data_IF_779379146289
#
_entry.id   IF_779379146289
#
_cell.length_a   1.000
_cell.length_b   1.000
_cell.length_c   1.000
_cell.angle_alpha   90.00
_cell.angle_beta   90.00
_cell.angle_gamma   90.00
#
_symmetry.space_group_name_H-M   'P 1'
#
loop_
_entity.id
_entity.type
_entity.pdbx_description
1 polymer ?
#
# COMPACT_ATOMS: atom_id res chain seq x y z
N UNK A 1 -6.39 4.21 0.27
CA UNK A 1 -4.91 3.86 1.39
C UNK A 1 -3.77 4.28 0.43
N UNK A 2 -2.81 4.89 1.43
CA UNK A 2 -1.51 5.10 1.19
C UNK A 2 -0.93 4.34 1.58
N UNK A 3 0.19 3.80 1.01
CA UNK A 3 1.29 2.98 2.31
C UNK A 3 2.66 2.90 1.36
N UNK A 4 3.55 3.11 2.34
CA UNK A 4 5.07 2.50 2.13
C UNK A 4 5.13 0.72 1.70
N UNK A 5 6.20 0.27 0.79
CA UNK A 5 6.36 -0.89 0.88
C UNK A 5 6.50 -1.86 1.92
N UNK A 6 6.17 -2.83 1.84
CA UNK A 6 6.39 -4.29 3.14
C UNK A 6 5.03 -4.11 3.96
N UNK A 7 4.32 -2.85 3.78
CA UNK A 7 3.48 -2.37 4.55
C UNK A 7 1.68 -3.41 5.39
N UNK A 8 2.32 -4.78 4.44
CA UNK A 8 0.53 -5.68 4.52
C UNK A 8 -0.17 -4.97 3.84
N UNK A 9 -0.47 -3.76 3.07
CA UNK A 9 -1.42 -3.36 2.28
C UNK A 9 -1.94 -4.33 1.05
N UNK A 10 -1.68 -5.54 0.71
CA UNK A 10 -2.69 -6.65 0.26
C UNK A 10 -3.53 -7.22 0.78
N UNK A 11 -2.94 -7.62 2.08
CA UNK A 11 -4.67 -7.79 2.92
C UNK A 11 -5.60 -7.19 2.99
N UNK A 12 -5.19 -5.92 3.13
CA UNK A 12 -6.21 -5.15 3.03
C UNK A 12 -7.01 -4.66 1.89
N UNK A 13 -6.36 -5.08 0.88
CA UNK A 13 -7.14 -4.76 -0.07
C UNK A 13 -8.22 -6.32 -0.84
N UNK A 14 -7.53 -7.39 -0.02
CA UNK A 14 -8.41 -8.62 -0.23
C UNK A 14 -9.76 -8.37 0.91
N UNK A 15 -9.54 -7.74 1.59
CA UNK A 15 -10.68 -7.16 2.74
C UNK A 15 -11.73 -6.29 1.50
N UNK A 16 -11.15 -5.55 0.84
CA UNK A 16 -11.90 -4.68 0.42
C UNK A 16 -12.88 -5.56 -1.15
N UNK A 17 -12.01 -6.01 -1.98
CA UNK A 17 -12.26 -6.65 -3.04
C UNK A 17 -13.90 -7.85 -2.74
N UNK A 18 -13.63 -8.35 -1.51
CA UNK A 18 -14.87 -8.85 -0.85
C UNK A 18 -16.65 -8.42 -1.07
N UNK A 19 -16.05 -7.00 -1.05
CA UNK A 19 -17.56 -6.21 -1.51
C UNK A 19 -17.77 -6.19 -2.77
N UNK A 20 -19.45 -6.15 -3.20
CA UNK A 20 -19.44 -6.43 -4.14
C UNK A 20 -19.81 -4.76 -5.31
N UNK A 21 -20.43 -3.81 -3.98
CA UNK A 21 -20.37 -2.68 -4.11
C UNK A 21 -18.92 -2.19 -4.54
N UNK A 22 -17.65 -2.42 -4.10
CA UNK A 22 -16.30 -1.98 -4.23
C UNK A 22 -16.08 -2.49 -5.40
N UNK A 23 -15.21 -1.30 -6.39
CA UNK A 23 -14.23 -1.60 -7.27
C UNK A 23 -13.06 -1.61 -6.44
N UNK A 24 -11.84 -2.00 -6.88
CA UNK A 24 -10.52 -2.44 -6.31
C UNK A 24 -9.59 -1.62 -7.13
N UNK A 25 -8.89 -0.51 -7.16
CA UNK A 25 -7.80 -0.14 -8.10
C UNK A 25 -6.29 -0.43 -7.04
N UNK A 26 -5.74 -1.26 -7.91
CA UNK A 26 -4.20 -2.03 -7.35
C UNK A 26 -3.40 -0.97 -7.46
N UNK A 27 -2.44 -0.51 -6.73
CA UNK A 27 -0.98 0.23 -7.48
C UNK A 27 -1.01 1.04 -8.50
N UNK A 28 -2.46 1.70 -9.07
CA UNK A 28 -2.56 2.77 -10.44
C UNK A 28 -1.58 3.51 -11.14
N UNK A 29 -0.66 4.01 -10.18
CA UNK A 29 0.77 4.46 -10.50
C UNK A 29 1.58 3.86 -10.81
N UNK A 30 1.94 2.29 -10.45
CA UNK A 30 3.20 1.58 -10.69
C UNK A 30 3.51 1.63 -11.90
N UNK A 31 2.33 1.49 -12.82
CA UNK A 31 3.10 1.06 -14.52
C UNK A 31 3.83 2.64 -14.75
N UNK A 32 3.22 3.73 -14.67
CA UNK A 32 3.78 5.05 -14.55
C UNK A 32 4.88 5.48 -14.07
N UNK A 33 5.08 5.31 -12.46
CA UNK A 33 6.33 5.18 -11.99
C UNK A 33 7.35 4.25 -12.49
N UNK A 34 6.99 3.56 -12.93
CA UNK A 34 7.86 2.43 -13.56
C UNK A 34 8.74 2.81 -15.17
N UNK A 35 7.69 3.60 -16.05
CA UNK A 35 8.12 4.26 -16.88
C UNK A 35 9.39 5.23 -16.59
N UNK A 36 9.34 6.16 -15.90
CA UNK A 36 10.21 7.06 -15.00
C UNK A 36 11.21 6.22 -14.33
N UNK A 37 11.11 5.46 -13.71
CA UNK A 37 12.23 5.43 -12.31
C UNK A 37 12.37 3.51 -12.31
N UNK A 38 12.41 2.91 -13.47
CA UNK A 38 12.18 1.28 -13.44
C UNK A 38 13.60 0.73 -13.35
N UNK A 39 14.71 1.81 -13.90
CA UNK A 39 15.78 1.44 -13.88
C UNK A 39 16.13 1.52 -13.06
N UNK A 40 15.76 2.32 -12.14
CA UNK A 40 16.88 2.64 -10.86
C UNK A 40 16.27 1.32 -9.97
N UNK A 41 15.03 0.81 -9.99
CA UNK A 41 14.75 -0.18 -9.20
C UNK A 41 15.34 -1.68 -9.24
N UNK A 42 15.42 -2.25 -8.27
CA UNK A 42 16.01 -3.37 -7.71
C UNK A 42 15.12 -4.93 -7.66
N UNK A 43 14.90 -5.84 -8.72
CA UNK A 43 15.73 -6.11 -10.07
C UNK A 43 15.14 -4.73 -11.18
N UNK A 44 16.20 -3.91 -11.74
CA UNK A 44 15.68 -3.12 -12.77
C UNK A 44 14.88 -3.68 -14.08
N UNK A 45 13.62 -2.76 -14.01
CA UNK A 45 12.90 -3.54 -14.97
C UNK A 45 13.12 -2.88 -16.06
N UNK A 46 13.28 -3.64 -17.58
CA UNK A 46 13.48 -3.71 -18.94
C UNK A 46 12.36 -3.14 -19.74
N UNK A 47 12.68 -2.29 -20.43
CA UNK A 47 11.89 -1.88 -21.09
C UNK A 47 10.65 -2.54 -22.35
N UNK A 48 10.75 -3.71 -22.13
CA UNK A 48 10.26 -4.90 -23.18
C UNK A 48 9.32 -5.40 -21.91
N UNK A 49 9.68 -5.26 -20.95
CA UNK A 49 8.55 -5.99 -19.42
C UNK A 49 7.76 -4.82 -19.36
N UNK A 50 8.34 -3.22 -19.68
CA UNK A 50 7.81 -1.77 -19.50
C UNK A 50 6.13 -1.81 -20.24
N UNK A 51 6.52 -1.96 -21.78
CA UNK A 51 5.67 -2.15 -22.49
C UNK A 51 4.68 -3.16 -22.35
N UNK A 52 4.37 -3.90 -21.81
CA UNK A 52 2.95 -4.78 -20.78
C UNK A 52 2.55 -4.19 -20.04
N UNK A 53 2.74 -2.97 -19.53
CA UNK A 53 1.63 -2.41 -18.48
C UNK A 53 0.91 -1.73 -19.31
N UNK A 54 -0.58 -1.49 -18.82
CA UNK A 54 -1.43 -0.32 -19.35
C UNK A 54 -1.67 0.54 -18.21
N UNK A 55 -1.43 1.79 -18.98
CA UNK A 55 -1.98 3.21 -18.50
C UNK A 55 -0.58 3.78 -17.67
N UNK A 56 0.11 4.42 -18.94
CA UNK A 56 1.57 4.98 -17.97
C UNK A 56 1.76 6.17 -18.21
N UNK A 57 0.34 6.90 -18.39
CA UNK A 57 -0.04 8.44 -18.37
C UNK A 57 -1.12 9.10 -17.03
N UNK A 58 0.01 9.70 -16.47
CA UNK A 58 -0.47 10.04 -14.63
C UNK A 58 -1.91 11.02 -14.86
N UNK A 59 -2.17 11.45 -15.54
CA UNK A 59 -3.62 12.42 -15.99
C UNK A 59 -4.31 11.17 -16.07
N UNK A 60 -4.23 10.05 -17.41
CA UNK A 60 -5.55 9.41 -17.51
C UNK A 60 -5.55 8.29 -16.65
N UNK A 61 -4.66 8.30 -15.50
CA UNK A 61 -5.04 7.28 -14.55
C UNK A 61 -6.15 8.38 -13.65
N UNK A 62 -5.38 9.44 -12.95
CA UNK A 62 -6.01 10.31 -12.35
C UNK A 62 -7.85 10.68 -12.36
N UNK A 63 -7.73 10.73 -14.09
CA UNK A 63 -9.26 11.00 -14.55
C UNK A 63 -9.83 9.72 -13.98
N UNK A 64 -9.73 8.28 -14.20
CA UNK A 64 -9.90 7.11 -13.85
C UNK A 64 -9.83 6.88 -12.65
N UNK A 65 -9.37 7.36 -11.58
CA UNK A 65 -9.81 6.58 -10.31
C UNK A 65 -10.53 8.04 -9.27
N UNK A 66 -10.71 8.95 -10.55
CA UNK A 66 -11.34 10.05 -9.65
C UNK A 66 -12.77 10.11 -10.29
N UNK A 67 -13.00 9.48 -11.20
CA UNK A 67 -14.26 9.73 -12.54
C UNK A 67 -15.13 8.85 -11.57
N UNK A 68 -15.74 8.31 -12.88
CA UNK A 68 -17.05 7.79 -12.56
C UNK A 68 -17.01 5.92 -12.75
N UNK A 69 -17.47 5.64 -11.78
CA UNK A 69 -17.03 4.03 -11.02
C UNK A 69 -17.72 2.51 -11.94
N UNK A 70 -17.07 1.89 -12.59
CA UNK A 70 -17.42 0.83 -13.61
C UNK A 70 -18.10 0.24 -12.82
N UNK A 71 -19.48 -0.42 -14.04
CA UNK A 71 -20.41 -1.47 -13.67
C UNK A 71 -21.51 -1.11 -12.22
N UNK A 72 -21.66 -0.20 -12.07
CA UNK A 72 -22.30 0.58 -10.76
C UNK A 72 -22.05 0.21 -9.49
N UNK A 73 -20.47 -0.13 -9.22
CA UNK A 73 -20.14 0.24 -8.25
C UNK A 73 -20.13 1.90 -7.40
N UNK A 74 -20.49 1.31 -5.83
CA UNK A 74 -20.78 2.35 -5.20
C UNK A 74 -19.57 3.41 -4.93
N UNK A 75 -18.72 2.83 -4.86
CA UNK A 75 -17.50 3.26 -4.14
C UNK A 75 -16.14 2.49 -4.74
N UNK A 76 -15.62 3.24 -4.14
CA UNK A 76 -13.66 2.68 -4.91
C UNK A 76 -12.69 2.17 -3.44
N UNK A 77 -11.77 1.39 -3.71
CA UNK A 77 -11.11 0.80 -2.49
C UNK A 77 -9.96 1.23 -3.44
N UNK A 78 -8.90 2.54 -3.11
CA UNK A 78 -7.43 2.65 -4.25
C UNK A 78 -6.26 2.19 -2.83
N UNK A 79 -5.44 1.48 -3.55
CA UNK A 79 -3.93 0.73 -3.01
C UNK A 79 -2.99 1.91 -3.34
N UNK A 80 -2.62 2.49 -2.97
CA UNK A 80 -1.49 3.70 -3.26
C UNK A 80 -0.09 3.49 -2.56
N UNK A 81 0.86 3.24 -3.28
CA UNK A 81 2.53 3.18 -2.76
C UNK A 81 2.67 4.66 -2.84
N UNK A 82 2.80 5.47 -1.38
CA UNK A 82 3.15 6.87 -1.91
C UNK A 82 4.58 7.28 -2.24
N UNK A 83 5.38 6.45 -2.66
CA UNK A 83 6.34 6.96 -3.62
C UNK A 83 6.33 6.68 -5.30
N UNK A 84 5.27 6.23 -5.57
CA UNK A 84 4.61 5.93 -6.66
C UNK A 84 4.22 7.87 -7.28
N UNK A 85 4.01 8.54 -6.56
CA UNK A 85 3.28 10.04 -6.62
C UNK A 85 4.59 11.05 -7.18
N UNK A 86 5.23 10.96 -8.05
CA UNK A 86 6.73 11.57 -7.91
C UNK A 86 5.80 13.74 -8.05
N UNK A 87 7.28 13.66 -7.33
CA UNK A 87 6.98 15.66 -6.90
C UNK A 87 6.76 16.44 -8.08
N UNK A 88 6.80 16.01 -9.25
CA UNK A 88 6.29 16.66 -11.02
C UNK A 88 4.96 16.94 -10.90
N UNK A 89 4.13 15.67 -9.96
CA UNK A 89 2.65 15.24 -10.62
C UNK A 89 1.91 16.22 -9.67
N UNK A 90 0.86 16.70 -9.79
CA UNK A 90 0.19 17.33 -9.15
C UNK A 90 -1.13 16.53 -8.57
N UNK A 91 -0.83 17.14 -6.76
CA UNK A 91 -1.90 16.30 -6.04
C UNK A 91 -3.30 16.60 -5.62
N UNK A 92 -3.56 17.86 -6.48
CA UNK A 92 -4.91 18.71 -5.67
C UNK A 92 -6.29 17.58 -5.93
N UNK A 93 -5.97 16.94 -6.99
CA UNK A 93 -6.84 15.48 -6.90
C UNK A 93 -7.25 14.76 -5.66
N UNK A 94 -6.40 14.58 -4.77
CA UNK A 94 -6.11 13.73 -3.35
C UNK A 94 -7.50 14.57 -2.83
N UNK A 95 -8.13 15.87 -2.67
CA UNK A 95 -8.90 16.15 -1.94
C UNK A 95 -10.04 15.55 -2.71
N UNK A 96 -10.47 15.48 -3.84
CA UNK A 96 -11.67 14.55 -4.15
C UNK A 96 -11.75 13.02 -3.44
N UNK A 97 -10.20 12.28 -2.95
CA UNK A 97 -10.92 11.52 -1.83
C UNK A 97 -10.32 11.40 -0.66
N UNK A 98 -11.28 9.93 -0.22
CA UNK A 98 -11.08 10.15 1.37
C UNK A 98 -9.47 9.51 1.65
N UNK A 99 -9.04 9.74 2.73
CA UNK A 99 -7.33 9.23 2.28
C UNK A 99 -7.37 8.25 3.84
N UNK A 100 -6.79 7.59 3.90
CA UNK A 100 -6.06 6.62 5.24
C UNK A 100 -4.53 6.43 4.46
N UNK A 101 -3.74 6.49 5.79
CA UNK A 101 -2.16 6.00 5.55
C UNK A 101 -2.48 4.54 6.83
N UNK A 102 -1.25 4.02 6.24
CA UNK A 102 -0.76 2.36 6.45
C UNK A 102 0.05 2.73 7.17
N UNK A 103 0.45 2.46 7.97
CA UNK A 103 1.88 2.10 8.67
C UNK A 103 2.18 0.65 9.41
N UNK A 104 3.74 0.51 9.44
CA UNK A 104 4.37 -0.65 10.05
C UNK A 104 5.86 -0.69 10.26
N UNK A 105 6.12 -0.89 11.74
CA UNK A 105 7.22 -1.03 12.47
C UNK A 105 8.53 -1.50 11.26
N UNK A 106 9.77 0.07 10.88
CA UNK A 106 10.43 0.22 10.27
C UNK A 106 11.23 -1.44 10.31
N UNK A 107 11.70 -1.79 11.67
CA UNK A 107 12.37 -2.94 11.38
C UNK A 107 11.78 -4.14 10.51
N UNK A 108 10.15 -4.33 10.91
CA UNK A 108 10.08 -5.30 9.97
C UNK A 108 9.60 -5.31 8.33
N UNK A 109 9.80 -3.79 8.31
CA UNK A 109 9.53 -3.56 6.89
C UNK A 109 10.85 -3.36 5.86
N UNK A 110 11.86 -3.19 6.90
CA UNK A 110 13.24 -3.36 6.17
C UNK A 110 13.73 -4.58 5.86
N UNK A 111 13.17 -5.57 7.10
CA UNK A 111 13.88 -6.56 6.95
C UNK A 111 13.13 -7.59 5.90
N UNK A 112 11.61 -7.14 5.65
CA UNK A 112 11.14 -7.93 4.99
C UNK A 112 11.45 -7.43 3.12
N UNK A 113 11.17 -5.81 2.99
CA UNK A 113 11.95 -5.85 2.15
C UNK A 113 13.54 -6.44 1.46
N UNK A 114 14.59 -6.17 2.79
CA UNK A 114 15.73 -6.63 2.06
C UNK A 114 15.60 -8.82 1.72
N UNK A 115 14.97 -9.44 2.67
CA UNK A 115 14.17 -10.31 1.98
C UNK A 115 13.43 -10.81 0.86
N UNK A 116 12.67 -10.11 0.15
CA UNK A 116 11.93 -9.92 -0.71
C UNK A 116 13.09 -9.65 -1.87
N UNK A 117 13.87 -9.00 -1.88
CA UNK A 117 15.16 -8.80 -2.93
C UNK A 117 16.16 -9.66 -2.56
N UNK A 118 15.82 -10.80 -1.74
CA UNK A 118 16.88 -11.87 -1.61
C UNK A 118 18.27 -11.34 -1.29
N UNK A 119 17.83 -10.63 -0.53
CA UNK A 119 19.20 -10.20 0.80
C UNK A 119 20.28 -9.49 -0.46
N UNK A 120 19.55 -8.71 -1.63
CA UNK A 120 20.54 -7.60 -2.60
C UNK A 120 19.94 -6.50 -2.57
N UNK A 121 20.78 -5.91 -3.20
CA UNK A 121 20.46 -4.31 -3.93
C UNK A 121 20.84 -3.86 -2.69
N UNK A 122 21.20 -2.47 -3.15
CA UNK A 122 21.37 -1.16 -1.83
C UNK A 122 20.20 -0.85 -1.06
N UNK A 123 19.53 -0.95 0.28
CA UNK A 123 18.56 -0.30 0.82
C UNK A 123 19.35 1.29 1.12
N UNK A 124 17.77 2.43 0.95
CA UNK A 124 18.06 3.32 1.68
C UNK A 124 16.47 3.88 1.50
N UNK A 125 16.70 5.15 2.36
CA UNK A 125 15.19 5.88 3.16
C UNK A 125 14.43 5.97 1.74
N UNK A 126 15.08 5.98 0.46
CA UNK A 126 13.69 6.79 -0.41
C UNK A 126 13.26 5.29 -1.04
N UNK A 127 14.27 4.21 -0.88
CA UNK A 127 13.71 3.00 -1.26
C UNK A 127 12.68 2.33 -0.54
N UNK A 128 12.89 2.61 0.76
CA UNK A 128 12.08 2.38 2.16
C UNK A 128 10.38 3.44 1.87
N UNK A 129 10.32 4.68 0.91
CA UNK A 129 9.42 5.25 0.58
C UNK A 129 8.96 5.59 2.08
N UNK A 130 9.07 5.45 3.23
CA UNK A 130 8.27 6.73 4.34
C UNK A 130 8.83 8.02 4.56
N UNK A 131 9.81 7.91 3.96
CA UNK A 131 9.67 9.82 4.35
C UNK A 131 8.83 10.58 3.39
N UNK A 132 8.37 9.91 1.41
CA UNK A 132 7.88 10.44 0.93
C UNK A 132 6.33 9.85 1.25
N UNK A 133 6.02 8.68 2.47
CA UNK A 133 4.90 8.72 2.70
C UNK A 133 4.25 9.79 4.27
N UNK A 134 5.62 9.69 4.83
CA UNK A 134 5.20 10.82 5.31
C UNK A 134 5.08 12.17 5.03
N UNK A 135 6.04 12.79 3.78
CA UNK A 135 5.66 14.16 3.59
C UNK A 135 4.20 14.10 2.72
N UNK A 136 3.46 12.94 2.47
CA UNK A 136 2.49 12.85 1.25
C UNK A 136 1.46 12.99 3.04
N UNK A 137 1.50 12.36 3.86
CA UNK A 137 0.60 12.44 4.95
C UNK A 137 0.75 14.26 5.38
N UNK A 138 1.59 15.19 5.96
CA UNK A 138 1.43 16.46 5.80
C UNK A 138 0.87 17.12 4.67
N UNK A 139 1.27 16.61 3.58
CA UNK A 139 0.65 17.66 2.60
C UNK A 139 -0.90 17.03 2.02
N UNK A 140 -1.56 15.53 2.41
CA UNK A 140 -2.96 16.00 2.46
C UNK A 140 -3.78 16.36 3.58
N UNK A 141 -2.88 16.54 4.90
CA UNK A 141 -3.41 17.27 5.98
C UNK A 141 -3.75 18.46 5.81
N UNK A 142 -2.67 19.38 4.91
CA UNK A 142 -2.93 20.85 4.65
C UNK A 142 -3.57 20.92 3.32
N UNK A 143 -3.46 20.26 2.55
CA UNK A 143 -5.17 19.98 1.69
C UNK A 143 -6.10 20.25 2.16
N UNK A 144 -6.58 19.21 2.70
CA UNK A 144 -7.78 18.87 3.38
C UNK A 144 -8.50 19.30 4.15
N UNK A 145 -7.33 19.85 4.75
CA UNK A 145 -7.60 20.68 6.18
C UNK A 145 -7.99 19.68 7.91
N UNK A 146 -8.13 18.22 6.94
CA UNK A 146 -8.73 16.96 7.84
C UNK A 146 -6.91 16.32 8.35
N UNK A 147 -7.00 15.75 9.60
CA UNK A 147 -6.03 14.36 9.65
C UNK A 147 -6.38 13.53 9.30
N UNK A 148 -5.35 12.79 8.20
CA UNK A 148 -6.00 11.52 7.73
C UNK A 148 -6.20 10.38 8.57
N UNK A 149 -7.03 9.69 8.64
CA UNK A 149 -6.78 8.37 9.96
C UNK A 149 -5.32 7.27 9.58
N UNK A 150 -4.62 6.89 10.33
CA UNK A 150 -3.62 6.27 10.49
C UNK A 150 -3.91 4.95 11.12
N UNK A 151 -3.20 3.74 10.35
CA UNK A 151 -3.71 2.82 10.75
C UNK A 151 -2.36 2.00 11.24
N UNK A 152 -1.80 1.18 12.19
CA UNK A 152 -0.50 0.52 12.02
C UNK A 152 -1.33 -0.99 11.41
N UNK A 153 -0.58 -1.90 10.75
CA UNK A 153 -0.49 -2.92 10.04
C UNK A 153 -0.47 -4.00 10.82
N UNK A 154 0.04 -4.07 12.32
CA UNK A 154 0.26 -5.03 13.35
C UNK A 154 -1.00 -5.00 13.82
N UNK A 155 -1.92 -4.07 14.24
CA UNK A 155 -2.74 -3.93 15.32
C UNK A 155 -4.37 -4.53 14.57
N UNK A 156 -4.43 -3.59 13.06
CA UNK A 156 -5.34 -4.30 12.21
C UNK A 156 -5.01 -5.54 12.02
N UNK A 157 -4.04 -6.26 11.59
CA UNK A 157 -3.86 -7.83 11.18
C UNK A 157 -4.17 -8.79 12.78
N UNK A 158 -4.04 -8.25 13.97
CA UNK A 158 -4.51 -8.95 15.30
C UNK A 158 -5.74 -8.47 15.75
N UNK A 159 -6.40 -7.34 15.08
CA UNK A 159 -8.22 -7.07 15.18
C UNK A 159 -8.74 -6.82 13.78
N UNK A 160 -8.69 -8.04 12.72
CA UNK A 160 -8.75 -7.28 11.61
C UNK A 160 -10.51 -7.08 11.63
N UNK A 161 -11.29 -7.65 12.73
CA UNK A 161 -13.12 -6.87 12.75
C UNK A 161 -13.02 -5.82 12.76
N UNK A 162 -12.85 -5.16 14.14
CA UNK A 162 -12.27 -3.99 14.73
C UNK A 162 -11.89 -2.50 14.09
N UNK A 163 -10.73 -2.74 13.36
CA UNK A 163 -10.22 -2.21 12.82
C UNK A 163 -10.78 -1.87 11.12
N UNK A 164 -11.28 -2.98 10.37
CA UNK A 164 -12.33 -2.98 9.45
C UNK A 164 -13.34 -2.08 9.40
N UNK A 165 -14.11 -2.69 11.00
CA UNK A 165 -15.63 -1.57 10.98
C UNK A 165 -14.86 -0.15 11.71
N UNK A 166 -13.63 0.06 12.10
CA UNK A 166 -13.45 1.52 12.04
C UNK A 166 -13.38 2.04 11.05
N UNK A 167 -12.45 1.68 9.67
CA UNK A 167 -12.09 1.83 8.75
C UNK A 167 -13.77 2.35 8.03
N UNK A 168 -14.37 0.98 8.06
CA UNK A 168 -15.90 1.52 7.37
C UNK A 168 -16.63 2.67 7.65
N UNK A 169 -16.74 2.50 9.14
CA UNK A 169 -17.50 3.81 9.53
C UNK A 169 -17.12 5.06 9.57
N UNK A 170 -15.36 5.59 9.03
CA UNK A 170 -14.65 6.62 9.31
C UNK A 170 -15.26 7.17 7.64
N UNK A 171 -15.31 5.98 6.75
CA UNK A 171 -15.39 6.48 5.27
C UNK A 171 -17.02 6.23 4.95
N UNK A 172 -18.08 5.74 6.02
CA UNK A 172 -19.52 6.03 5.13
C UNK A 172 -19.58 4.71 4.72
N UNK A 173 -19.20 3.64 4.67
CA UNK A 173 -19.59 2.36 4.04
C UNK A 173 -19.86 1.60 4.85
N UNK A 174 -20.63 0.37 5.09
CA UNK A 174 -20.59 -0.94 5.55
C UNK A 174 -20.24 -2.14 6.02
N UNK A 175 -19.61 -2.15 7.01
CA UNK A 175 -18.58 -3.21 7.53
C UNK A 175 -19.31 -4.82 6.87
N UNK A 176 -18.71 -5.58 6.21
CA UNK A 176 -19.09 -6.90 5.93
C UNK A 176 -18.20 -8.34 6.47
N UNK A 177 -18.85 -8.82 7.02
CA UNK A 177 -18.59 -10.55 7.38
C UNK A 177 -17.50 -10.63 6.35
N UNK A 178 -18.06 -10.60 5.36
CA UNK A 178 -17.11 -11.42 3.89
C UNK A 178 -15.93 -10.59 4.19
N UNK A 179 -15.18 -9.64 4.56
CA UNK A 179 -14.48 -9.15 4.10
C UNK A 179 -13.08 -9.48 5.08
N UNK A 180 -13.42 -10.53 6.19
CA UNK A 180 -12.48 -11.22 6.62
C UNK A 180 -12.14 -12.18 6.03
N UNK A 181 -12.59 -13.13 4.96
CA UNK A 181 -11.95 -14.27 4.71
C UNK A 181 -12.09 -14.23 2.73
N UNK A 182 -11.23 -15.01 2.19
CA UNK A 182 -11.07 -14.88 1.02
C UNK A 182 -10.82 -16.27 0.43
N UNK A 183 -10.94 -16.60 -0.85
CA UNK A 183 -10.49 -17.42 -1.23
C UNK A 183 -8.94 -17.81 -1.53
N UNK A 184 -7.68 -18.68 -1.64
CA UNK A 184 -6.58 -18.73 -1.90
C UNK A 184 -6.38 -18.89 -3.45
N UNK A 185 -6.93 -17.89 -3.96
CA UNK A 185 -7.17 -18.23 -5.88
C UNK A 185 -6.22 -16.99 -6.47
N UNK A 186 -5.11 -16.69 -6.86
CA UNK A 186 -4.61 -15.55 -7.49
C UNK A 186 -5.65 -15.45 -8.66
N UNK A 187 -6.23 -16.00 -9.21
CA UNK A 187 -6.94 -15.85 -10.30
C UNK A 187 -8.29 -15.15 -9.69
N UNK A 188 -8.47 -15.00 -9.15
CA UNK A 188 -9.62 -14.33 -8.87
C UNK A 188 -9.48 -13.06 -8.13
N UNK A 189 -8.21 -12.68 -8.08
CA UNK A 189 -8.18 -11.64 -7.45
C UNK A 189 -8.36 -9.94 -7.96
N UNK A 190 -8.64 -8.97 -7.58
CA UNK A 190 -8.74 -7.81 -8.11
C UNK A 190 -6.96 -7.37 -8.09
N UNK A 191 -6.03 -7.53 -7.70
CA UNK A 191 -4.43 -6.99 -7.47
C UNK A 191 -4.01 -7.59 -8.80
N UNK A 192 -3.31 -6.23 -9.73
CA UNK A 192 -3.29 -6.54 -11.08
C UNK A 192 -1.89 -6.95 -11.25
N UNK A 193 -1.28 -6.54 -9.90
CA UNK A 193 0.45 -6.92 -9.82
C UNK A 193 0.97 -8.30 -9.49
N UNK A 194 -0.12 -9.49 -9.35
CA UNK A 194 0.45 -10.30 -8.97
C UNK A 194 0.35 -11.76 -10.23
N UNK A 195 0.25 -10.91 -11.27
CA UNK A 195 0.06 -12.42 -12.72
C UNK A 195 1.04 -11.39 -13.45
N UNK A 196 2.18 -12.53 -13.95
CA UNK A 196 2.94 -12.18 -14.85
C UNK A 196 4.28 -10.96 -14.76
N UNK A 197 4.08 -10.76 -13.78
CA UNK A 197 5.65 -9.84 -12.86
C UNK A 197 6.69 -10.68 -12.82
N UNK A 198 7.94 -10.00 -12.78
CA UNK A 198 9.07 -10.25 -12.00
C UNK A 198 8.71 -10.31 -10.04
N UNK A 199 8.11 -9.56 -9.46
CA UNK A 199 7.68 -9.00 -8.71
C UNK A 199 6.69 -9.96 -7.63
N UNK A 200 5.73 -11.22 -8.42
CA UNK A 200 4.85 -11.79 -7.91
C UNK A 200 5.41 -12.45 -6.95
N UNK A 201 6.65 -13.37 -6.63
CA UNK A 201 7.27 -13.73 -5.07
C UNK A 201 6.89 -12.58 -3.98
N UNK A 202 6.81 -11.68 -4.44
CA UNK A 202 6.45 -10.42 -3.01
C UNK A 202 5.27 -10.58 -2.75
N UNK A 203 4.17 -11.51 -3.43
CA UNK A 203 2.66 -11.68 -2.67
C UNK A 203 2.56 -13.09 -2.46
N UNK A 204 3.65 -13.84 -2.48
CA UNK A 204 3.47 -15.59 -2.13
C UNK A 204 2.47 -15.53 -0.99
N UNK A 205 2.47 -15.03 0.45
CA UNK A 205 1.95 -14.78 1.82
C UNK A 205 0.86 -15.31 1.26
N UNK A 206 0.38 -14.08 0.55
CA UNK A 206 -0.81 -13.10 0.95
C UNK A 206 -1.94 -14.01 -0.30
N UNK A 207 -1.57 -14.71 -1.59
CA UNK A 207 -1.94 -15.15 -2.19
C UNK A 207 -2.13 -16.63 -1.97
N UNK A 208 -1.33 -17.45 -0.90
CA UNK A 208 -1.56 -18.56 -0.54
C UNK A 208 -2.25 -18.41 0.87
N UNK A 209 -3.03 -17.42 1.85
CA UNK A 209 -3.85 -16.91 2.72
C UNK A 209 -5.01 -17.06 2.14
N UNK A 210 -6.05 -17.10 3.17
CA UNK A 210 -7.94 -16.87 2.82
C UNK A 210 -8.60 -16.29 4.11
N UNK A 211 -7.45 -15.39 5.00
CA UNK A 211 -7.54 -14.67 5.61
C UNK A 211 -6.73 -13.77 6.80
N UNK A 212 -6.86 -12.73 6.81
CA UNK A 212 -5.49 -12.13 7.97
C UNK A 212 -4.84 -13.16 8.95
N UNK A 213 -3.38 -13.16 9.11
CA UNK A 213 -2.59 -14.14 9.34
C UNK A 213 -1.41 -12.94 9.78
N UNK A 214 -1.09 -13.28 11.27
CA UNK A 214 -0.36 -12.59 11.91
C UNK A 214 0.81 -13.74 12.64
N UNK A 215 1.96 -13.61 12.42
CA UNK A 215 3.14 -14.54 12.63
C UNK A 215 4.16 -13.50 12.76
N UNK A 216 4.30 -13.64 14.43
CA UNK A 216 5.13 -13.33 15.11
C UNK A 216 6.48 -13.82 14.49
N UNK A 217 7.75 -13.12 13.88
CA UNK A 217 8.61 -13.28 13.39
C UNK A 217 9.44 -13.06 14.35
N UNK A 218 10.51 -13.34 14.83
CA UNK A 218 12.02 -12.94 15.61
C UNK A 218 13.16 -12.55 14.44
N UNK A 219 13.47 -11.48 14.27
CA UNK A 219 14.04 -10.57 13.67
C UNK A 219 15.48 -10.70 14.35
N UNK A 220 16.37 -11.38 13.44
CA UNK A 220 17.69 -11.16 13.12
C UNK A 220 18.09 -10.58 12.47
N UNK A 221 18.34 -9.10 13.02
CA UNK A 221 18.58 -7.77 12.20
C UNK A 221 19.95 -7.67 12.11
N UNK A 222 20.25 -7.29 10.84
CA UNK A 222 21.41 -7.52 10.04
C UNK A 222 21.99 -5.91 10.69
N UNK A 223 23.08 -5.83 11.18
CA UNK A 223 24.44 -4.68 11.64
C UNK A 223 24.52 -3.55 10.14
N UNK A 224 24.44 -4.24 9.22
CA UNK A 224 24.52 -3.12 8.17
C UNK A 224 22.90 -2.17 7.49
N UNK A 225 22.27 -2.85 8.54
CA UNK A 225 20.38 -2.14 7.88
C UNK A 225 19.98 -1.29 9.04
N UNK A 226 20.88 -1.40 10.26
CA UNK A 226 20.86 -0.37 11.93
C UNK A 226 20.70 0.91 11.41
N UNK A 227 21.52 1.53 10.71
CA UNK A 227 21.55 2.69 10.24
C UNK A 227 20.58 3.49 9.08
N UNK A 228 19.94 2.42 8.47
CA UNK A 228 18.57 2.70 7.86
C UNK A 228 17.47 3.16 8.66
N UNK A 229 17.65 1.90 9.70
CA UNK A 229 16.60 1.78 11.05
C UNK A 229 16.47 2.94 11.72
N UNK A 230 17.73 2.93 12.11
CA UNK A 230 17.90 4.43 12.89
C UNK A 230 16.95 6.18 11.82
N UNK A 231 17.10 6.04 10.88
CA UNK A 231 16.92 6.78 9.71
C UNK A 231 15.29 7.04 9.87
N UNK A 232 14.69 5.49 9.97
CA UNK A 232 13.41 5.41 9.44
C UNK A 232 12.30 5.67 10.69
N UNK A 233 13.32 5.23 12.23
CA UNK A 233 12.07 5.11 13.65
C UNK A 233 11.90 6.33 13.63
N UNK A 234 12.01 7.59 13.65
CA UNK A 234 10.97 8.41 14.36
C UNK A 234 10.81 9.21 13.15
N UNK A 235 10.60 8.76 11.85
CA UNK A 235 9.29 9.17 10.94
C UNK A 235 8.16 8.48 11.10
N UNK A 236 8.39 6.78 11.68
CA UNK A 236 6.98 6.13 11.74
C UNK A 236 6.76 6.54 13.04
N UNK A 237 7.56 6.68 14.27
CA UNK A 237 6.78 7.33 15.85
C UNK A 237 6.25 8.46 15.77
N UNK A 238 6.04 9.43 14.57
CA UNK A 238 5.60 10.53 14.61
C UNK A 238 3.84 10.13 14.01
N UNK A 239 4.08 9.12 12.87
CA UNK A 239 3.28 8.62 12.26
C UNK A 239 2.33 7.79 13.57
N UNK A 240 2.98 6.97 14.15
CA UNK A 240 2.82 5.78 15.03
C UNK A 240 1.61 6.35 16.39
N UNK A 241 2.27 7.38 16.88
CA UNK A 241 1.46 8.56 18.38
C UNK A 241 -0.06 9.11 17.54
N UNK A 242 -0.18 9.18 16.21
CA UNK A 242 -1.26 9.47 15.43
C UNK A 242 -2.54 8.75 14.96
N UNK A 243 -1.94 7.25 15.47
CA UNK A 243 -2.49 5.89 14.66
C UNK A 243 -3.90 5.94 15.47
N UNK A 244 -4.71 5.65 14.59
CA UNK A 244 -6.22 5.37 15.25
C UNK A 244 -5.54 3.92 16.38
N UNK A 245 -6.54 3.77 17.85
CA UNK A 245 -6.46 2.98 18.69
C UNK A 245 -7.92 2.21 18.72
N UNK A 246 -7.98 1.07 18.63
CA UNK A 246 -9.59 0.50 18.90
C UNK A 246 -9.24 -0.22 19.96
N UNK A 247 -10.37 0.22 21.12
CA UNK A 247 -10.21 -0.68 22.07
C UNK A 247 -10.90 -2.03 21.97
#
# INVERSE_FOLDING_TARGET
MWFYPRSRSTAITRAFEQLDECVVYDEPFYSAYLAIKGQDNYPPIQPEELSKYKDTDYNAIIKKITGELPNGASFSFQKHQSKHILPEFGRDWIEQLNNLFLIRNPKETIFSYWKANQFQGELNLEKMGLLQHYNLFQEVKNLTKKTPLIIDANDLVLSPKNYLNLICTNFEVDFSEKMLTWEANPSKTALSWTKETPYYHWYSNVLNSSNFTYQKTEIDFPDELTPLLELCTPIYEELFRQRAVVN
#
